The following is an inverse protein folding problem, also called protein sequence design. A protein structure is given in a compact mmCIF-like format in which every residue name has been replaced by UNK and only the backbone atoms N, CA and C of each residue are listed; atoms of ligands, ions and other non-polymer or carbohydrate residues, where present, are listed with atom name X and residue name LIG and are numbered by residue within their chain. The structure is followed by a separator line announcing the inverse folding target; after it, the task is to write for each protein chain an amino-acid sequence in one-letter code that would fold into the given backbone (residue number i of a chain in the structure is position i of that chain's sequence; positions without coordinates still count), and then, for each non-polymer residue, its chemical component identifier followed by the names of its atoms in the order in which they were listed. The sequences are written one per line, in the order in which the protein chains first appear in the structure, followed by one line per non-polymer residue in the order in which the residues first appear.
data_IF_602930727120
#
_entry.id   IF_602930727120
#
_cell.length_a   1.000
_cell.length_b   1.000
_cell.length_c   1.000
_cell.angle_alpha   90.00
_cell.angle_beta   90.00
_cell.angle_gamma   90.00
#
_symmetry.space_group_name_H-M   'P 1'
#
loop_
_entity.id
_entity.type
_entity.pdbx_description
1 polymer ?
#
# COMPACT_ATOMS: atom_id res chain seq x y z
N UNK A 1 -54.20 7.11 9.75
CA UNK A 1 -52.84 7.77 10.32
C UNK A 1 -51.99 5.99 10.53
N UNK A 2 -51.34 5.94 9.30
CA UNK A 2 -50.31 5.06 9.37
C UNK A 2 -49.17 4.75 9.94
N UNK A 3 -48.39 4.24 10.42
CA UNK A 3 -47.67 3.75 11.02
C UNK A 3 -46.33 3.04 10.40
N UNK A 4 -45.21 3.65 9.61
CA UNK A 4 -44.43 3.26 9.55
C UNK A 4 -43.09 2.59 10.45
N UNK A 5 -42.81 1.50 10.67
CA UNK A 5 -42.25 1.07 11.53
C UNK A 5 -41.23 0.49 10.96
N UNK A 6 -40.12 1.31 11.14
CA UNK A 6 -37.98 1.54 10.67
C UNK A 6 -37.67 0.33 11.09
N UNK A 7 -37.68 -0.93 10.61
CA UNK A 7 -36.68 -1.99 10.54
C UNK A 7 -35.25 -1.54 10.61
N UNK A 8 -35.37 -0.97 11.81
CA UNK A 8 -33.69 -1.18 12.07
C UNK A 8 -32.79 -2.19 12.13
N UNK A 9 -32.69 -3.03 10.66
CA UNK A 9 -31.57 -4.06 10.72
C UNK A 9 -30.21 -3.57 11.12
N UNK A 10 -30.07 -3.90 12.93
CA UNK A 10 -28.57 -3.40 13.06
C UNK A 10 -27.92 -5.09 12.81
N UNK A 11 -27.01 -4.55 11.88
CA UNK A 11 -25.79 -6.15 11.67
C UNK A 11 -25.16 -6.00 12.94
N UNK A 12 -25.81 -6.81 13.62
CA UNK A 12 -24.54 -7.05 14.60
C UNK A 12 -23.67 -8.13 14.39
N UNK A 13 -22.30 -7.79 14.26
CA UNK A 13 -21.22 -8.05 13.71
C UNK A 13 -21.03 -9.09 14.89
N UNK A 14 -21.23 -10.26 14.59
CA UNK A 14 -20.39 -11.54 15.57
C UNK A 14 -19.42 -11.73 16.01
N UNK A 15 -19.17 -12.38 16.96
CA UNK A 15 -17.82 -12.17 17.72
C UNK A 15 -16.48 -13.33 16.85
N UNK A 16 -17.47 -14.28 16.59
CA UNK A 16 -16.72 -15.72 15.84
C UNK A 16 -15.96 -15.30 14.77
N UNK A 17 -16.44 -14.16 13.69
CA UNK A 17 -15.80 -13.83 12.30
C UNK A 17 -14.38 -12.61 12.93
N UNK A 18 -14.63 -11.94 13.56
CA UNK A 18 -13.09 -11.14 14.36
C UNK A 18 -12.02 -12.51 14.75
N UNK A 19 -11.97 -13.41 15.66
CA UNK A 19 -11.37 -14.60 16.09
C UNK A 19 -10.45 -14.93 14.97
N UNK A 20 -11.69 -15.68 13.81
CA UNK A 20 -10.82 -16.36 12.77
C UNK A 20 -9.68 -15.59 12.10
N UNK A 21 -10.21 -13.99 11.97
CA UNK A 21 -9.56 -13.08 11.18
C UNK A 21 -8.36 -12.72 12.03
N UNK A 22 -8.22 -12.80 13.17
CA UNK A 22 -7.11 -12.14 14.09
C UNK A 22 -5.74 -13.20 13.96
N UNK A 23 -6.75 -14.62 13.76
CA UNK A 23 -5.85 -15.73 13.78
C UNK A 23 -5.43 -16.15 12.58
N UNK A 24 -5.92 -15.40 11.42
CA UNK A 24 -5.36 -16.26 10.03
C UNK A 24 -4.38 -14.93 9.63
N UNK A 25 -4.33 -13.50 10.55
CA UNK A 25 -3.59 -12.56 10.35
C UNK A 25 -2.25 -13.01 11.14
N UNK A 26 -2.45 -13.85 12.34
CA UNK A 26 -1.43 -14.17 13.04
C UNK A 26 -0.31 -14.97 12.10
N UNK A 27 -1.23 -15.70 11.42
CA UNK A 27 -0.35 -17.24 10.82
C UNK A 27 0.32 -16.45 9.44
N UNK A 28 -0.35 -15.34 8.69
CA UNK A 28 -0.09 -14.95 7.69
C UNK A 28 1.69 -14.24 8.13
N UNK A 29 1.72 -13.56 9.16
CA UNK A 29 2.27 -12.82 9.77
C UNK A 29 4.17 -13.74 9.97
N UNK A 30 3.67 -15.18 10.72
CA UNK A 30 4.32 -15.38 11.39
C UNK A 30 5.29 -16.49 10.21
N UNK A 31 4.61 -16.51 8.79
CA UNK A 31 5.21 -17.26 7.13
C UNK A 31 4.49 -16.35 6.33
N UNK A 32 5.33 -15.11 6.23
CA UNK A 32 4.89 -14.21 4.99
C UNK A 32 4.70 -15.13 3.53
N UNK A 33 3.83 -15.09 2.53
CA UNK A 33 4.70 -15.18 1.45
C UNK A 33 5.43 -14.23 0.34
N UNK A 34 5.11 -13.03 0.89
CA UNK A 34 6.48 -12.01 0.79
C UNK A 34 7.01 -11.57 1.52
N UNK A 35 8.21 -10.99 1.34
CA UNK A 35 9.67 -10.64 2.50
C UNK A 35 9.24 -9.23 1.69
N UNK A 36 8.87 -8.66 3.24
CA UNK A 36 8.46 -7.38 3.44
C UNK A 36 9.88 -6.52 3.91
N UNK A 37 10.18 -5.07 3.29
CA UNK A 37 11.43 -4.08 4.04
C UNK A 37 11.11 -3.39 4.62
N UNK A 38 9.74 -3.30 4.80
CA UNK A 38 9.38 -2.43 5.89
C UNK A 38 8.99 -3.04 7.10
N UNK A 39 9.32 -2.18 8.08
CA UNK A 39 8.60 -2.72 9.31
C UNK A 39 6.83 -2.77 9.61
N UNK A 40 6.48 -3.80 10.30
CA UNK A 40 4.58 -4.00 9.93
C UNK A 40 4.27 -2.68 10.40
N UNK A 41 4.57 -2.00 11.66
CA UNK A 41 3.67 -0.91 12.11
C UNK A 41 3.95 0.21 11.65
N UNK A 42 4.89 0.36 10.58
CA UNK A 42 5.43 1.76 9.74
C UNK A 42 4.67 1.35 8.55
N UNK A 43 4.35 0.19 7.61
CA UNK A 43 3.60 -0.04 6.74
C UNK A 43 2.35 0.37 6.83
N UNK A 44 1.92 -0.10 7.80
CA UNK A 44 0.23 -0.22 8.28
C UNK A 44 -0.08 1.30 8.93
N UNK A 45 0.82 1.98 9.14
CA UNK A 45 0.58 3.43 9.92
C UNK A 45 0.24 4.36 8.31
N UNK A 46 -1.25 5.11 8.89
CA UNK A 46 -1.70 6.25 7.63
C UNK A 46 -0.90 7.44 7.08
N UNK A 47 -0.79 7.10 5.41
CA UNK A 47 -0.30 8.03 4.68
C UNK A 47 -0.77 9.26 4.94
N UNK A 48 -0.19 10.35 6.12
CA UNK A 48 -0.52 11.37 6.16
C UNK A 48 0.16 12.53 5.25
N UNK A 49 -0.13 13.47 4.16
CA UNK A 49 0.36 14.13 3.13
C UNK A 49 -0.06 16.05 3.73
N UNK A 50 -0.71 15.88 4.51
CA UNK A 50 -0.88 17.45 5.38
C UNK A 50 -1.18 17.07 6.58
N UNK A 51 -0.85 17.96 7.69
CA UNK A 51 -1.69 18.17 8.74
C UNK A 51 -2.89 18.20 8.84
N UNK A 52 -3.71 19.04 7.71
CA UNK A 52 -4.80 19.57 7.64
C UNK A 52 -6.21 18.42 7.07
N UNK A 53 -5.52 17.45 6.25
CA UNK A 53 -5.93 16.37 6.02
C UNK A 53 -6.21 15.39 6.06
N UNK A 54 -7.45 14.60 7.08
CA UNK A 54 -6.97 12.90 7.32
C UNK A 54 -6.93 12.20 5.84
N UNK A 55 -5.80 11.12 5.96
CA UNK A 55 -5.28 9.93 4.88
C UNK A 55 -6.64 9.21 5.00
N UNK A 56 -6.68 8.76 3.26
CA UNK A 56 -7.49 7.53 3.08
C UNK A 56 -7.05 6.57 4.00
N UNK A 57 -7.54 5.10 4.09
CA UNK A 57 -7.13 3.82 4.60
C UNK A 57 -6.81 3.72 3.19
N UNK A 58 -5.28 2.67 3.57
CA UNK A 58 -4.46 2.31 2.47
C UNK A 58 -5.10 0.64 1.81
N UNK A 59 -5.41 0.82 0.95
CA UNK A 59 -4.99 -0.09 0.32
C UNK A 59 -4.17 -1.01 0.07
N UNK A 60 -4.60 -2.57 -0.73
CA UNK A 60 -3.39 -3.75 -0.66
C UNK A 60 -2.53 -2.97 -1.56
N UNK A 61 -3.04 -2.68 -2.94
CA UNK A 61 -1.71 -1.96 -3.39
C UNK A 61 -0.76 -0.73 -3.16
N UNK A 62 -1.50 0.11 -2.43
CA UNK A 62 -0.65 0.98 -1.92
C UNK A 62 0.18 0.37 -0.90
N UNK A 63 -0.51 -0.43 0.19
CA UNK A 63 0.67 -0.87 1.31
C UNK A 63 2.08 -1.56 0.36
N UNK A 64 1.66 -2.86 -0.63
CA UNK A 64 2.62 -3.17 -1.66
C UNK A 64 3.62 -1.97 -2.30
N UNK A 65 2.85 -0.79 -2.58
CA UNK A 65 3.79 -0.52 -3.64
C UNK A 65 4.71 0.74 -2.55
N UNK A 66 4.09 0.76 -1.16
CA UNK A 66 5.12 1.41 0.10
C UNK A 66 6.32 0.56 0.47
N UNK A 67 6.11 -0.65 0.59
CA UNK A 67 7.07 -1.32 0.38
C UNK A 67 8.29 -1.19 -0.47
N UNK A 68 7.48 -2.45 -2.18
CA UNK A 68 8.26 -1.82 -3.10
C UNK A 68 9.36 -0.64 -3.30
N UNK A 69 8.86 0.90 -2.81
CA UNK A 69 9.60 1.87 -3.09
C UNK A 69 10.42 1.45 -1.91
N UNK A 70 10.59 1.17 -0.48
CA UNK A 70 11.89 1.38 0.05
C UNK A 70 12.87 0.62 -0.66
N UNK A 71 12.37 -0.37 -0.78
CA UNK A 71 12.69 -1.98 -1.76
C UNK A 71 14.07 -0.74 -2.73
N UNK A 72 13.49 -0.51 -3.85
CA UNK A 72 14.17 0.43 -4.14
C UNK A 72 14.83 1.24 -4.01
N UNK A 73 14.65 2.01 -3.12
CA UNK A 73 15.69 3.37 -2.48
C UNK A 73 17.08 2.35 -2.12
N UNK A 74 16.31 1.43 -1.06
CA UNK A 74 17.76 0.56 -0.36
C UNK A 74 18.75 -0.24 -1.65
N UNK A 75 17.65 -0.79 -2.78
CA UNK A 75 19.01 -0.87 -4.42
C UNK A 75 19.45 0.15 -5.09
N UNK A 76 19.32 1.44 -4.23
CA UNK A 76 19.82 2.51 -5.49
C UNK A 76 20.57 3.14 -4.30
N UNK A 77 20.91 3.35 -2.98
CA UNK A 77 20.85 4.39 -2.27
C UNK A 77 22.90 4.87 -2.69
N UNK A 78 23.33 3.91 -3.18
CA UNK A 78 24.80 4.49 -3.97
C UNK A 78 24.84 5.41 -5.27
N UNK A 79 23.41 5.21 -5.76
CA UNK A 79 23.28 6.38 -7.28
C UNK A 79 22.87 7.68 -6.38
N UNK A 80 24.25 8.53 -7.26
CA UNK A 80 23.61 9.58 -7.36
C UNK A 80 22.61 10.72 -7.87
N UNK A 81 21.50 9.42 -8.20
CA UNK A 81 20.42 9.49 -9.01
C UNK A 81 19.24 9.69 -8.43
N UNK A 82 18.31 10.87 -7.70
CA UNK A 82 17.28 10.31 -7.46
C UNK A 82 16.29 9.88 -8.14
N UNK A 83 15.58 8.70 -7.59
CA UNK A 83 14.33 8.15 -8.34
C UNK A 83 13.11 8.94 -8.44
N UNK A 84 12.90 8.45 -9.91
CA UNK A 84 11.59 9.08 -10.38
C UNK A 84 10.48 8.12 -9.93
N UNK A 85 9.38 8.75 -9.06
CA UNK A 85 8.20 8.55 -8.54
C UNK A 85 7.40 7.92 -9.61
N UNK A 86 7.41 8.46 -10.66
CA UNK A 86 6.16 8.21 -12.02
C UNK A 86 7.35 6.95 -12.88
N UNK A 87 8.20 6.91 -12.72
CA UNK A 87 8.77 5.67 -12.87
C UNK A 87 8.68 4.16 -11.96
N UNK A 88 9.13 4.63 -10.66
CA UNK A 88 8.56 3.76 -9.58
C UNK A 88 7.09 3.12 -9.54
N UNK A 89 6.48 4.34 -9.54
CA UNK A 89 4.63 3.71 -9.49
C UNK A 89 4.43 3.23 -11.14
N UNK A 90 5.11 3.29 -11.94
CA UNK A 90 4.93 2.04 -13.14
C UNK A 90 5.23 1.29 -12.95
N UNK A 91 6.29 0.72 -11.96
CA UNK A 91 7.06 -0.89 -12.08
C UNK A 91 6.19 -1.28 -11.09
N UNK A 92 5.96 -0.41 -10.01
CA UNK A 92 5.57 -1.13 -8.79
C UNK A 92 4.31 -1.86 -9.26
N UNK A 93 3.35 -0.78 -10.42
CA UNK A 93 2.07 -1.60 -10.93
C UNK A 93 2.34 -2.49 -11.56
N UNK A 94 3.47 -2.64 -12.47
CA UNK A 94 3.96 -3.91 -13.29
C UNK A 94 4.31 -5.39 -12.66
N UNK A 95 4.92 -4.81 -11.32
CA UNK A 95 5.14 -6.03 -9.85
C UNK A 95 4.06 -6.71 -9.24
N UNK A 96 2.86 -5.36 -9.54
CA UNK A 96 1.85 -6.25 -8.44
C UNK A 96 0.94 -7.28 -9.40
N UNK A 97 1.01 -7.01 -10.51
CA UNK A 97 0.05 -7.72 -11.60
C UNK A 97 1.08 -8.65 -11.62
N UNK A 98 2.59 -9.01 -11.56
CA UNK A 98 3.28 -10.29 -11.62
C UNK A 98 3.06 -11.29 -9.98
N UNK A 99 2.79 -10.64 -9.07
CA UNK A 99 2.83 -11.38 -7.72
C UNK A 99 1.54 -12.60 -7.74
N UNK A 100 2.21 -13.71 -7.42
CA UNK A 100 0.90 -14.81 -7.13
C UNK A 100 -0.33 -14.32 -6.55
N UNK A 101 -1.38 -15.39 -6.46
CA UNK A 101 -2.52 -14.52 -5.83
C UNK A 101 -2.45 -14.83 -4.64
N UNK A 102 -1.24 -15.50 -3.45
CA UNK A 102 -1.06 -15.97 -2.45
C UNK A 102 -0.76 -14.24 -1.86
N UNK A 103 0.41 -13.50 -2.36
CA UNK A 103 1.10 -12.17 -2.03
C UNK A 103 0.14 -11.54 -2.13
N UNK A 104 -1.12 -11.53 -3.34
CA UNK A 104 -2.07 -10.42 -3.28
C UNK A 104 -3.22 -10.69 -2.26
N UNK A 105 -3.58 -11.96 -1.32
CA UNK A 105 -4.17 -12.31 -0.24
C UNK A 105 -3.69 -11.87 0.79
N UNK A 106 -1.93 -11.96 0.89
CA UNK A 106 -1.37 -11.44 2.06
C UNK A 106 -1.31 -9.85 2.28
N UNK A 107 -1.53 -8.86 0.80
CA UNK A 107 -1.46 -7.67 1.26
C UNK A 107 -3.00 -7.54 1.36
N UNK A 108 -3.86 -8.09 0.86
CA UNK A 108 -5.52 -8.09 1.49
C UNK A 108 -5.92 -8.26 2.69
N UNK A 109 -5.06 -8.99 3.39
CA UNK A 109 -4.90 -9.60 5.08
C UNK A 109 -4.76 -7.91 6.15
N UNK A 110 -2.99 -7.52 4.76
CA UNK A 110 -2.64 -6.38 5.69
C UNK A 110 -3.83 -4.55 5.89
N UNK A 111 -4.61 -4.70 4.08
CA UNK A 111 -5.34 -3.36 4.40
C UNK A 111 -6.72 -3.81 5.13
N UNK A 112 -6.83 -4.83 5.67
CA UNK A 112 -8.36 -5.21 6.57
C UNK A 112 -7.45 -4.67 7.63
N UNK A 113 -5.98 -5.46 8.19
CA UNK A 113 -5.82 -4.58 9.62
C UNK A 113 -5.27 -3.17 9.48
N UNK A 114 -5.05 -2.65 8.36
CA UNK A 114 -4.42 -0.78 8.17
C UNK A 114 -6.19 -0.46 8.39
N UNK A 115 -7.01 -0.91 7.88
CA UNK A 115 -8.63 -0.38 7.89
C UNK A 115 -8.75 -0.06 9.26
N UNK A 116 -8.82 -1.68 10.11
CA UNK A 116 -9.00 -1.49 11.64
C UNK A 116 -8.32 -0.21 12.67
N UNK A 117 -7.05 0.25 11.82
CA UNK A 117 -6.12 0.84 12.74
C UNK A 117 -6.51 2.43 12.41
N UNK A 118 -7.23 2.49 11.03
CA UNK A 118 -7.77 3.69 10.32
C UNK A 118 -8.63 4.18 11.24
N UNK A 119 -9.60 3.43 11.94
CA UNK A 119 -11.06 3.52 12.28
C UNK A 119 -10.88 3.48 13.53
N UNK A 120 -9.95 2.64 14.45
CA UNK A 120 -9.56 3.34 15.56
C UNK A 120 -9.18 4.54 16.00
N UNK A 121 -8.23 5.18 14.82
CA UNK A 121 -7.86 6.46 15.15
C UNK A 121 -8.28 7.42 14.25
N UNK A 122 -9.30 7.18 13.69
CA UNK A 122 -10.06 8.57 13.04
C UNK A 122 -11.57 7.78 12.88
N UNK A 123 -12.45 7.33 14.47
CA UNK A 123 -14.08 6.89 14.46
C UNK A 123 -14.86 7.68 13.86
N UNK A 124 -14.44 9.23 13.33
CA UNK A 124 -15.37 10.46 12.43
C UNK A 124 -14.86 10.14 11.09
N UNK A 125 -14.14 9.13 10.66
CA UNK A 125 -13.74 9.53 9.09
C UNK A 125 -14.86 9.20 8.28
N UNK A 126 -14.82 10.74 7.25
CA UNK A 126 -15.80 10.22 6.06
C UNK A 126 -14.82 10.66 4.89
N UNK A 127 -15.26 9.66 3.67
CA UNK A 127 -14.46 9.97 2.31
C UNK A 127 -15.44 11.32 1.93
N UNK A 128 -14.64 11.98 1.31
CA UNK A 128 -15.30 13.30 0.90
C UNK A 128 -14.44 13.80 -0.66
N UNK A 129 -15.13 12.81 -1.56
CA UNK A 129 -13.83 13.12 -2.76
C UNK A 129 -13.96 15.02 -3.40
N UNK A 130 -13.45 15.93 -3.51
CA UNK A 130 -13.19 16.88 -4.13
C UNK A 130 -13.40 16.95 -5.49
N UNK A 131 -14.63 16.55 -6.14
CA UNK A 131 -15.05 17.15 -7.54
C UNK A 131 -14.46 18.49 -8.23
N UNK A 132 -12.95 18.17 -8.69
CA UNK A 132 -13.20 19.38 -9.32
C UNK A 132 -14.01 19.77 -10.39
N UNK A 133 -14.43 20.93 -10.92
CA UNK A 133 -15.05 21.41 -12.20
C UNK A 133 -15.09 21.12 -13.36
N UNK A 134 -15.76 19.69 -14.20
CA UNK A 134 -15.67 19.26 -15.51
C UNK A 134 -15.76 20.55 -16.40
N UNK A 135 -14.31 21.09 -16.77
CA UNK A 135 -14.17 22.11 -18.09
C UNK A 135 -14.61 21.03 -19.44
N UNK A 136 -15.92 21.25 -19.57
CA UNK A 136 -16.51 20.34 -20.61
C UNK A 136 -15.63 20.57 -22.50
N UNK A 137 -14.32 20.55 -22.21
CA UNK A 137 -13.80 19.93 -23.22
C UNK A 137 -14.24 18.98 -24.02
N UNK A 138 -14.99 18.60 -25.08
CA UNK A 138 -15.32 18.14 -26.17
C UNK A 138 -14.11 18.10 -26.87
N UNK A 139 -13.18 16.72 -26.50
CA UNK A 139 -12.55 16.60 -27.46
C UNK A 139 -12.28 14.93 -27.76
N UNK A 140 -13.39 14.28 -28.93
CA UNK A 140 -13.40 13.17 -29.84
C UNK A 140 -11.67 12.72 -29.37
N UNK A 141 -12.50 11.39 -28.62
CA UNK A 141 -11.12 10.29 -28.79
C UNK A 141 -12.01 9.03 -29.28
N UNK A 142 -11.67 8.88 -30.89
CA UNK A 142 -11.39 8.08 -31.55
C UNK A 142 -9.90 8.14 -32.46
N UNK A 143 -9.42 7.24 -31.42
CA UNK A 143 -8.27 6.39 -31.74
C UNK A 143 -7.65 5.51 -31.02
N UNK A 144 -8.51 4.26 -31.21
CA UNK A 144 -8.15 2.92 -30.52
C UNK A 144 -6.42 2.41 -31.31
N UNK A 145 -5.72 2.61 -30.75
CA UNK A 145 -4.02 2.27 -31.05
C UNK A 145 -4.20 0.72 -30.61
N UNK A 146 -4.08 0.11 -31.78
CA UNK A 146 -3.82 -1.71 -31.78
C UNK A 146 -2.43 -1.43 -31.73
N UNK A 147 -1.83 -2.22 -30.71
CA UNK A 147 -0.62 -2.50 -31.01
C UNK A 147 -0.52 -4.02 -31.70
N UNK A 148 -0.03 -3.52 -32.28
CA UNK A 148 0.59 -4.95 -33.67
C UNK A 148 1.71 -6.23 -32.63
N UNK A 149 1.48 -6.92 -32.53
CA UNK A 149 2.21 -8.06 -31.53
C UNK A 149 3.31 -8.09 -32.87
N UNK A 150 4.79 -7.55 -32.82
CA UNK A 150 5.81 -7.77 -33.61
C UNK A 150 6.99 -8.69 -32.61
N UNK A 151 7.38 -9.80 -33.07
CA UNK A 151 8.52 -10.54 -32.55
C UNK A 151 9.99 -9.86 -32.57
N UNK A 152 10.25 -9.89 -31.33
CA UNK A 152 11.91 -9.69 -31.17
C UNK A 152 12.30 -10.61 -30.71
N UNK A 153 13.17 -11.69 -31.06
CA UNK A 153 13.89 -12.73 -30.97
C UNK A 153 14.98 -12.27 -30.54
N UNK A 154 15.83 -13.26 -29.76
CA UNK A 154 17.07 -13.60 -29.26
C UNK A 154 18.20 -12.07 -28.74
N UNK A 155 18.14 -11.84 -27.72
CA UNK A 155 19.45 -12.07 -27.40
C UNK A 155 19.63 -12.27 -25.42
N UNK A 156 20.39 -13.54 -25.38
CA UNK A 156 21.13 -14.10 -24.28
C UNK A 156 20.50 -14.08 -23.33
N UNK A 157 20.04 -14.86 -22.33
CA UNK A 157 20.50 -15.55 -20.82
C UNK A 157 21.02 -15.32 -20.57
N UNK A 158 21.67 -14.70 -19.18
CA UNK A 158 22.78 -14.69 -18.42
C UNK A 158 21.85 -15.16 -16.88
N UNK A 159 21.98 -16.03 -16.28
CA UNK A 159 21.57 -16.50 -14.82
C UNK A 159 22.11 -15.26 -13.76
N UNK A 160 20.70 -15.20 -13.12
CA UNK A 160 21.31 -14.20 -12.10
C UNK A 160 20.67 -14.53 -10.82
N UNK A 161 20.16 -16.21 -10.63
CA UNK A 161 20.16 -16.65 -9.51
C UNK A 161 21.21 -16.69 -9.04
N UNK A 162 21.61 -16.96 -7.42
CA UNK A 162 22.76 -16.93 -6.98
C UNK A 162 23.81 -15.56 -6.99
N UNK A 163 23.72 -14.54 -5.92
CA UNK A 163 24.46 -15.10 -4.49
C UNK A 163 24.15 -13.92 -3.80
N UNK A 164 23.57 -14.55 -2.20
CA UNK A 164 23.65 -13.54 -0.88
C UNK A 164 25.11 -12.85 -0.39
N UNK A 165 25.20 -11.68 -0.28
CA UNK A 165 26.02 -11.23 0.48
C UNK A 165 25.42 -9.94 1.35
N UNK A 166 25.13 -10.71 2.58
CA UNK A 166 24.22 -9.55 3.66
C UNK A 166 25.49 -9.40 4.67
N UNK A 167 26.53 -8.57 4.72
CA UNK A 167 27.29 -8.20 5.57
C UNK A 167 28.04 -6.56 5.09
N UNK A 168 27.82 -5.99 5.46
CA UNK A 168 28.25 -4.43 5.83
C UNK A 168 27.47 -3.95 6.40
N UNK A 169 27.98 -3.08 8.06
CA UNK A 169 27.45 -1.86 8.71
C UNK A 169 27.92 -0.61 8.18
N UNK A 170 27.13 0.32 8.28
CA UNK A 170 27.31 1.60 8.55
C UNK A 170 26.61 2.75 8.04
N UNK A 171 25.42 2.90 8.97
CA UNK A 171 25.77 4.67 9.65
C UNK A 171 25.51 6.00 8.63
N UNK A 172 24.30 6.51 9.21
CA UNK A 172 24.39 7.59 9.01
C UNK A 172 24.28 8.46 7.70
N UNK A 173 23.01 8.10 7.01
CA UNK A 173 22.74 9.11 5.66
C UNK A 173 20.66 8.49 5.93
N UNK A 174 20.30 9.38 5.92
CA UNK A 174 18.50 9.75 5.69
C UNK A 174 17.44 9.04 6.37
N UNK A 175 17.98 9.30 7.57
CA UNK A 175 16.31 10.16 8.69
C UNK A 175 15.94 10.77 8.25
N UNK A 176 16.36 11.92 7.63
CA UNK A 176 15.53 13.58 7.46
C UNK A 176 14.49 12.84 6.39
N UNK A 177 14.42 12.24 5.43
CA UNK A 177 13.18 12.17 4.59
C UNK A 177 12.38 11.70 5.30
N UNK A 178 12.64 10.41 6.00
CA UNK A 178 11.18 10.08 6.97
C UNK A 178 10.59 10.44 7.85
N UNK A 179 11.49 11.45 9.10
CA UNK A 179 10.67 12.39 9.58
C UNK A 179 9.70 13.14 8.94
N UNK A 180 9.50 13.24 7.67
CA UNK A 180 8.51 14.43 7.02
C UNK A 180 7.41 13.62 6.88
N UNK A 181 6.86 12.45 7.16
CA UNK A 181 5.94 11.03 6.79
C UNK A 181 5.71 10.50 7.89
N UNK A 182 6.01 10.48 9.18
CA UNK A 182 5.82 9.96 10.40
C UNK A 182 5.58 10.39 11.20
N UNK A 183 4.28 10.47 11.99
CA UNK A 183 4.21 10.99 13.66
C UNK A 183 3.79 9.88 14.34
N UNK A 184 4.47 8.49 14.41
CA UNK A 184 4.58 7.21 15.65
C UNK A 184 4.25 7.83 16.55
N UNK A 185 4.68 8.94 17.26
CA UNK A 185 4.88 9.42 18.27
C UNK A 185 2.81 10.01 19.02
N UNK A 186 2.90 10.29 17.47
CA UNK A 186 1.12 11.22 18.39
C UNK A 186 0.23 9.47 18.29
N UNK A 187 0.84 8.33 17.58
CA UNK A 187 -0.14 7.10 17.89
C UNK A 187 0.65 6.57 19.37
N UNK A 188 1.23 6.66 19.60
CA UNK A 188 1.58 6.00 20.60
C UNK A 188 1.48 6.99 22.11
N UNK A 189 1.31 8.17 22.01
CA UNK A 189 1.32 9.30 22.84
C UNK A 189 -0.08 9.33 23.34
N UNK A 190 -1.69 9.26 22.22
CA UNK A 190 -3.35 9.67 22.53
C UNK A 190 -3.53 8.07 23.18
N UNK A 191 -2.70 7.00 22.99
CA UNK A 191 -2.91 5.40 23.83
C UNK A 191 -2.43 5.18 25.84
N UNK A 192 -2.01 6.56 26.01
CA UNK A 192 -1.37 6.10 27.36
C UNK A 192 -1.90 7.17 28.21
#
# INVERSE_FOLDING_TARGET
MTHFIHDTLTFLSSPTLQHDHDSFFAQQIANPPYYLVLPLDILLAPSRRSLTHLPRPQNSFLLFRKDYNERMRLLNHNKSKKLNAKMISKNAKLEWNRQPPIVKNFFKVLEREADKRHKQMYPNYKYQPKCKPKDNDNKDKNESISINSELFEDTTVVEIASTFDINGVASDVDIIELEKYFDIQAYYNDHK
#
